data_IF_102152472369
#
_entry.id   IF_102152472369
#
_cell.length_a   1.000
_cell.length_b   1.000
_cell.length_c   1.000
_cell.angle_alpha   90.00
_cell.angle_beta   90.00
_cell.angle_gamma   90.00
#
_symmetry.space_group_name_H-M   'P 1'
#
loop_
_entity.id
_entity.type
_entity.pdbx_description
1 polymer ?
#
# COMPACT_ATOMS: atom_id res chain seq x y z
N UNK A 1 7.02 27.35 6.30
CA UNK A 1 8.15 26.41 6.47
C UNK A 1 9.06 26.84 4.63
N UNK A 2 10.15 26.91 4.39
CA UNK A 2 10.29 27.01 3.02
C UNK A 2 10.14 25.69 2.33
N UNK A 3 9.81 25.86 0.72
CA UNK A 3 9.52 24.83 -0.36
C UNK A 3 10.14 23.47 0.05
N UNK A 4 9.77 22.39 -0.14
CA UNK A 4 10.68 21.30 0.07
C UNK A 4 11.13 20.86 -1.13
N UNK A 5 11.12 21.87 -2.34
CA UNK A 5 11.78 21.88 -3.26
C UNK A 5 13.55 22.95 -3.29
N UNK A 6 13.54 23.71 -1.83
CA UNK A 6 14.66 24.29 -1.58
C UNK A 6 15.88 23.40 -1.36
N UNK A 7 15.31 22.04 -0.51
CA UNK A 7 16.35 21.32 -0.27
C UNK A 7 16.75 20.13 -0.76
N UNK A 8 15.85 20.20 -2.22
CA UNK A 8 16.14 19.21 -3.06
C UNK A 8 16.83 19.42 -3.96
N UNK A 9 17.80 18.30 -5.00
CA UNK A 9 18.88 18.81 -5.95
C UNK A 9 18.14 18.72 -7.25
N UNK A 10 18.01 19.34 -8.15
CA UNK A 10 17.57 19.06 -9.56
C UNK A 10 16.88 17.82 -9.81
N UNK A 11 18.11 17.18 -10.21
CA UNK A 11 18.12 15.87 -10.54
C UNK A 11 17.07 15.21 -9.62
N UNK A 12 16.70 15.23 -8.14
CA UNK A 12 16.04 14.67 -7.51
C UNK A 12 14.37 14.96 -7.38
N UNK A 13 14.26 16.19 -7.96
CA UNK A 13 12.92 16.91 -8.36
C UNK A 13 12.08 16.08 -9.53
N UNK A 14 13.37 16.02 -10.92
CA UNK A 14 13.36 15.46 -12.04
C UNK A 14 12.47 13.82 -12.02
N UNK A 15 12.99 13.26 -10.80
CA UNK A 15 12.72 11.76 -10.03
C UNK A 15 11.42 12.02 -9.42
N UNK A 16 10.94 13.17 -8.95
CA UNK A 16 9.88 13.60 -8.11
C UNK A 16 8.65 13.70 -8.84
N UNK A 17 8.82 14.11 -10.40
CA UNK A 17 7.67 14.37 -10.77
C UNK A 17 7.35 13.53 -11.87
N UNK A 18 8.40 12.82 -12.04
CA UNK A 18 8.27 10.80 -13.12
C UNK A 18 7.41 10.08 -11.83
N UNK A 19 7.84 9.91 -10.71
CA UNK A 19 6.71 9.45 -9.58
C UNK A 19 5.38 9.91 -9.78
N UNK A 20 5.34 11.20 -9.64
CA UNK A 20 3.77 11.75 -9.92
C UNK A 20 3.03 12.05 -10.88
N UNK A 21 3.61 12.08 -12.30
CA UNK A 21 3.14 11.80 -13.90
C UNK A 21 2.56 10.19 -14.01
N UNK A 22 3.33 9.42 -12.90
CA UNK A 22 3.21 7.84 -13.43
C UNK A 22 2.29 7.46 -12.37
N UNK A 23 1.87 7.70 -11.11
CA UNK A 23 1.15 7.69 -9.88
C UNK A 23 -0.59 8.36 -10.57
N UNK A 24 -0.31 9.75 -11.73
CA UNK A 24 -1.50 10.14 -11.79
C UNK A 24 -2.06 9.79 -13.11
N UNK A 25 -1.46 9.09 -13.65
CA UNK A 25 -1.55 8.55 -15.02
C UNK A 25 -3.11 7.53 -14.92
N UNK A 26 -3.07 6.92 -13.65
CA UNK A 26 -4.04 5.53 -14.01
C UNK A 26 -3.64 3.71 -14.15
N UNK A 27 -2.39 4.10 -15.34
CA UNK A 27 -2.48 3.20 -16.90
C UNK A 27 -1.34 2.03 -16.39
N UNK A 28 -0.23 2.58 -15.54
CA UNK A 28 0.99 2.50 -14.98
C UNK A 28 1.05 2.22 -13.47
N UNK A 29 0.97 0.65 -13.31
CA UNK A 29 0.75 0.35 -11.92
C UNK A 29 2.09 0.26 -11.16
N UNK A 30 3.29 0.25 -11.68
CA UNK A 30 4.25 0.78 -11.05
C UNK A 30 5.47 1.85 -11.87
N UNK A 31 6.79 1.94 -10.90
CA UNK A 31 8.02 2.74 -11.61
C UNK A 31 9.02 1.64 -10.93
N UNK A 32 10.46 1.99 -11.53
CA UNK A 32 11.44 1.61 -11.35
C UNK A 32 12.23 3.43 -11.10
N UNK A 33 12.90 3.49 -10.00
CA UNK A 33 14.09 4.57 -9.80
C UNK A 33 15.43 3.90 -9.48
N UNK A 34 16.30 3.46 -10.98
CA UNK A 34 17.41 3.07 -11.41
C UNK A 34 18.51 3.81 -11.23
N UNK A 35 18.83 5.48 -10.32
CA UNK A 35 19.50 6.45 -10.21
C UNK A 35 20.93 5.83 -9.76
N UNK A 36 22.14 6.11 -9.71
CA UNK A 36 23.41 5.82 -8.56
C UNK A 36 23.01 6.21 -7.38
N UNK A 37 23.70 4.61 -6.50
CA UNK A 37 23.92 4.63 -5.18
C UNK A 37 24.58 6.09 -4.61
N UNK A 38 23.82 6.43 -3.47
CA UNK A 38 23.45 7.84 -2.75
C UNK A 38 22.99 9.45 -3.88
N UNK A 39 22.54 8.62 -4.86
CA UNK A 39 21.93 9.81 -5.32
C UNK A 39 20.67 10.17 -4.73
N UNK A 40 19.83 9.94 -3.70
CA UNK A 40 18.96 9.77 -3.05
C UNK A 40 17.57 9.37 -3.29
N UNK A 41 17.74 8.18 -3.95
CA UNK A 41 16.09 7.33 -4.06
C UNK A 41 14.99 7.52 -3.17
N UNK A 42 15.55 6.96 -1.88
CA UNK A 42 15.02 7.18 -1.15
C UNK A 42 14.38 8.85 -0.51
N UNK A 43 15.02 9.71 -0.21
CA UNK A 43 14.44 11.20 0.16
C UNK A 43 13.08 11.48 -0.99
N UNK A 44 13.60 11.63 -2.27
CA UNK A 44 12.77 11.47 -3.81
C UNK A 44 11.52 10.81 -3.48
N UNK A 45 11.20 9.33 -3.34
CA UNK A 45 10.34 8.34 -2.65
C UNK A 45 9.03 8.94 -1.45
N UNK A 46 10.13 9.33 -0.38
CA UNK A 46 9.24 10.13 0.69
C UNK A 46 9.12 11.26 0.06
N UNK A 47 9.39 12.43 -0.62
CA UNK A 47 8.63 13.12 -1.01
C UNK A 47 7.80 13.40 -1.96
N UNK A 48 7.45 12.31 -2.57
CA UNK A 48 7.14 12.30 -3.52
C UNK A 48 5.42 11.67 -2.65
N UNK A 49 5.71 10.78 -1.67
CA UNK A 49 4.75 10.11 -0.97
C UNK A 49 3.92 11.52 -0.38
N UNK A 50 4.87 12.20 0.54
CA UNK A 50 4.35 13.27 1.11
C UNK A 50 3.60 14.49 0.36
N UNK A 51 3.87 14.40 -1.15
CA UNK A 51 3.08 15.66 -1.98
C UNK A 51 2.09 14.83 -2.08
N UNK A 52 2.14 12.96 -2.32
CA UNK A 52 0.35 12.73 -2.61
C UNK A 52 -0.28 12.95 -1.03
N UNK A 53 0.36 12.55 0.10
CA UNK A 53 -0.61 12.69 1.26
C UNK A 53 -0.99 14.07 1.14
N UNK A 54 -0.66 14.94 0.92
CA UNK A 54 -0.92 16.53 1.25
C UNK A 54 -1.60 16.46 -0.09
N UNK A 55 -1.68 16.21 -0.96
CA UNK A 55 -2.73 16.72 -2.47
C UNK A 55 -4.17 15.75 -2.01
N UNK A 56 -4.14 14.80 -1.56
CA UNK A 56 -5.38 14.25 -0.82
C UNK A 56 -5.73 14.96 0.49
N UNK A 57 -5.14 15.50 0.88
CA UNK A 57 -5.83 15.86 2.44
C UNK A 57 -6.71 17.72 2.08
N UNK A 58 -5.56 18.07 0.68
CA UNK A 58 -6.53 19.41 0.04
C UNK A 58 -7.57 18.65 -0.91
N UNK A 59 -7.31 17.97 -1.20
CA UNK A 59 -9.05 17.28 -2.35
C UNK A 59 -10.14 16.89 -0.99
N UNK A 60 -9.60 16.37 -0.16
CA UNK A 60 -10.18 16.49 0.83
C UNK A 60 -11.15 17.81 1.83
N UNK A 61 -10.61 18.26 1.57
CA UNK A 61 -10.67 19.32 2.26
C UNK A 61 -11.75 20.58 1.30
N UNK A 62 -11.32 20.30 -0.07
CA UNK A 62 -12.68 21.11 -1.17
C UNK A 62 -13.69 20.59 -1.18
N UNK A 63 -13.83 18.89 -1.04
CA UNK A 63 -14.50 18.27 -0.75
C UNK A 63 -15.40 18.86 0.18
N UNK A 64 -15.45 18.26 1.49
CA UNK A 64 -15.77 18.80 2.92
C UNK A 64 -16.56 20.37 2.47
N UNK A 65 -15.88 21.58 1.98
CA UNK A 65 -16.45 22.81 1.42
C UNK A 65 -17.49 22.88 0.50
N UNK A 66 -17.52 22.25 -0.36
CA UNK A 66 -18.23 21.89 -1.24
C UNK A 66 -19.85 21.43 -0.49
N UNK A 67 -19.40 20.61 0.24
CA UNK A 67 -20.54 19.36 0.45
C UNK A 67 -21.10 20.67 1.80
N UNK A 68 -20.28 21.18 2.41
CA UNK A 68 -21.27 22.29 3.70
C UNK A 68 -22.01 23.12 3.02
N UNK A 69 -21.16 23.69 1.84
CA UNK A 69 -22.23 24.40 1.05
C UNK A 69 -23.35 24.34 0.13
N UNK A 70 -23.35 22.68 -0.39
CA UNK A 70 -24.22 22.71 -0.78
C UNK A 70 -25.40 22.09 0.54
N UNK A 71 -25.20 22.04 1.51
CA UNK A 71 -25.87 21.87 2.35
C UNK A 71 -25.88 22.48 3.50
N UNK A 72 -27.03 23.57 3.62
CA UNK A 72 -26.49 24.81 4.42
C UNK A 72 -26.62 24.78 5.89
N UNK A 73 -26.32 23.63 6.14
CA UNK A 73 -26.76 23.26 7.91
C UNK A 73 -25.33 22.20 8.39
N UNK A 74 -24.46 22.22 9.11
CA UNK A 74 -23.52 22.12 9.58
C UNK A 74 -24.07 20.09 10.31
N UNK A 75 -23.84 19.58 9.22
CA UNK A 75 -24.20 17.68 9.88
C UNK A 75 -22.51 17.73 10.04
N UNK A 76 -21.89 17.11 10.96
CA UNK A 76 -20.80 16.54 11.60
C UNK A 76 -20.27 15.70 9.92
N UNK A 77 -19.38 16.04 9.50
CA UNK A 77 -18.86 15.37 7.76
C UNK A 77 -18.49 13.71 8.27
N UNK A 78 -18.11 13.34 7.39
CA UNK A 78 -17.33 12.00 7.57
C UNK A 78 -16.12 12.05 8.06
N UNK A 79 -15.99 11.32 9.22
CA UNK A 79 -14.20 11.06 10.19
C UNK A 79 -13.31 11.43 8.95
N UNK A 80 -12.56 12.60 8.70
CA UNK A 80 -11.64 12.31 8.18
C UNK A 80 -10.54 11.36 8.10
N UNK A 81 -10.43 10.44 7.09
CA UNK A 81 -9.34 9.19 7.32
C UNK A 81 -7.84 9.48 7.23
N UNK A 82 -7.87 10.87 6.74
CA UNK A 82 -6.55 11.36 6.69
C UNK A 82 -6.07 12.26 7.56
N UNK A 83 -6.74 12.60 8.89
CA UNK A 83 -6.97 13.36 9.86
C UNK A 83 -6.23 12.51 10.92
N UNK A 84 -5.74 12.52 11.84
CA UNK A 84 -5.35 11.86 13.18
C UNK A 84 -6.41 12.00 14.12
N UNK A 85 -7.31 11.18 14.47
CA UNK A 85 -8.56 11.02 15.12
C UNK A 85 -7.94 12.23 16.88
N UNK A 86 -8.32 12.99 16.97
CA UNK A 86 -7.81 13.94 18.23
C UNK A 86 -8.52 12.64 19.43
N UNK A 87 -7.01 12.83 20.24
CA UNK A 87 -7.45 11.83 21.57
C UNK A 87 -8.24 12.03 22.25
N UNK A 88 -9.12 11.69 22.87
CA UNK A 88 -10.09 12.65 23.93
C UNK A 88 -9.07 12.82 25.17
N UNK A 89 -9.11 14.17 24.93
CA UNK A 89 -8.59 15.08 26.25
C UNK A 89 -8.18 14.24 27.62
N UNK A 90 -7.61 14.05 28.31
CA UNK A 90 -7.68 13.01 29.78
C UNK A 90 -8.78 13.80 30.56
N UNK A 91 -9.49 12.79 30.90
CA UNK A 91 -10.71 13.32 31.47
C UNK A 91 -10.31 13.53 32.58
N UNK A 92 -9.47 14.44 33.40
CA UNK A 92 -9.45 14.81 35.14
C UNK A 92 -10.65 14.05 35.84
N UNK A 93 -10.97 13.50 35.70
CA UNK A 93 -12.20 12.66 36.41
C UNK A 93 -10.99 12.22 38.07
N UNK A 94 -11.81 12.66 38.59
CA UNK A 94 -12.33 12.71 40.31
C UNK A 94 -11.31 11.47 41.09
N UNK A 95 -11.34 11.52 42.29
CA UNK A 95 -10.87 10.51 42.73
C UNK A 95 -11.57 9.80 43.15
N UNK A 96 -12.48 8.47 43.31
CA UNK A 96 -13.42 7.87 43.70
C UNK A 96 -13.26 6.23 43.79
N UNK A 97 -12.58 5.71 44.97
CA UNK A 97 -13.24 4.44 45.31
C UNK A 97 -14.15 3.62 44.51
N UNK A 98 -14.27 2.35 44.64
CA UNK A 98 -14.88 1.21 44.97
C UNK A 98 -14.62 -0.28 44.15
N UNK A 99 -14.75 -1.27 44.94
CA UNK A 99 -14.81 -2.70 44.75
C UNK A 99 -15.30 -3.30 43.77
N UNK A 100 -14.42 -4.97 43.67
CA UNK A 100 -15.23 -6.45 43.89
C UNK A 100 -15.31 -6.64 42.66
N UNK A 101 -14.89 -7.74 42.66
CA UNK A 101 -15.22 -9.31 41.79
C UNK A 101 -16.95 -9.43 41.09
N UNK A 102 -16.49 -10.64 40.22
CA UNK A 102 -15.88 -11.82 40.01
C UNK A 102 -16.58 -12.73 38.72
N UNK A 103 -15.82 -13.71 37.84
CA UNK A 103 -16.35 -14.60 37.54
C UNK A 103 -17.59 -14.86 36.76
N UNK A 104 -18.57 -15.01 35.47
CA UNK A 104 -18.72 -16.55 35.09
C UNK A 104 -18.59 -16.72 34.14
N UNK A 105 -18.19 -17.96 33.70
CA UNK A 105 -18.08 -18.45 32.34
C UNK A 105 -19.21 -18.79 31.34
N UNK A 106 -18.74 -19.32 30.04
CA UNK A 106 -20.02 -20.32 29.35
C UNK A 106 -20.75 -19.96 28.01
N UNK A 107 -20.36 -20.28 27.01
CA UNK A 107 -21.12 -20.90 25.85
C UNK A 107 -22.22 -20.87 24.98
N UNK A 108 -21.86 -20.33 23.72
CA UNK A 108 -22.32 -21.20 22.53
C UNK A 108 -24.06 -20.95 22.07
N UNK A 109 -24.62 -20.57 20.91
CA UNK A 109 -24.60 -20.99 19.72
C UNK A 109 -24.91 -20.23 18.75
N UNK A 110 -25.01 -20.96 17.38
CA UNK A 110 -25.06 -21.03 15.55
C UNK A 110 -26.79 -19.69 15.55
N UNK A 111 -26.23 -19.37 14.57
CA UNK A 111 -27.22 -19.56 13.06
C UNK A 111 -26.81 -19.09 11.97
N UNK A 112 -27.32 -19.26 11.09
CA UNK A 112 -27.32 -19.34 9.62
C UNK A 112 -28.50 -18.24 8.87
N UNK A 113 -27.86 -17.62 8.45
CA UNK A 113 -28.93 -17.31 7.05
C UNK A 113 -28.49 -16.13 5.82
N UNK A 114 -28.58 -16.72 4.37
CA UNK A 114 -28.86 -16.30 3.68
C UNK A 114 -28.36 -14.44 3.13
N UNK A 115 -27.24 -14.93 1.91
CA UNK A 115 -27.52 -14.53 0.35
C UNK A 115 -28.36 -12.85 0.58
N UNK A 116 -27.88 -12.21 -0.09
CA UNK A 116 -28.35 -10.93 -1.02
C UNK A 116 -27.66 -10.92 -2.36
N UNK A 117 -27.94 -10.37 -3.24
CA UNK A 117 -26.97 -9.81 -4.42
C UNK A 117 -27.18 -8.28 -4.57
N UNK A 118 -25.88 -7.95 -4.78
CA UNK A 118 -26.02 -6.00 -4.70
C UNK A 118 -25.53 -5.85 -6.19
N UNK A 119 -26.20 -5.38 -6.88
CA UNK A 119 -26.26 -4.75 -8.22
C UNK A 119 -25.12 -3.62 -8.21
N UNK A 120 -24.30 -3.50 -9.12
CA UNK A 120 -23.32 -2.67 -9.22
C UNK A 120 -23.89 -1.75 -10.32
N UNK A 121 -24.26 -0.27 -9.54
CA UNK A 121 -24.60 0.78 -10.07
C UNK A 121 -23.42 1.42 -10.54
N UNK A 122 -22.63 1.80 -11.56
CA UNK A 122 -21.87 2.51 -12.19
C UNK A 122 -22.08 4.09 -11.78
N UNK A 123 -21.24 4.62 -10.40
CA UNK A 123 -20.84 6.05 -9.91
C UNK A 123 -19.57 6.27 -10.74
N UNK A 124 -19.62 7.24 -11.65
CA UNK A 124 -18.08 7.95 -12.68
C UNK A 124 -17.16 8.11 -11.31
N UNK A 125 -16.47 7.59 -11.24
CA UNK A 125 -15.10 7.02 -10.56
C UNK A 125 -14.18 8.70 -10.43
N UNK A 126 -14.45 9.19 -10.16
CA UNK A 126 -13.26 10.78 -10.06
C UNK A 126 -12.66 10.30 -9.03
N UNK A 127 -11.52 9.43 -9.19
CA UNK A 127 -10.82 8.91 -9.17
C UNK A 127 -9.59 9.59 -8.03
N UNK A 128 -10.08 9.40 -7.30
CA UNK A 128 -9.39 10.34 -5.33
C UNK A 128 -8.47 9.48 -5.90
N UNK A 129 -6.91 9.58 -5.97
CA UNK A 129 -5.78 8.39 -5.69
C UNK A 129 -5.18 8.40 -4.30
N UNK A 130 -6.57 8.16 -3.20
CA UNK A 130 -6.22 8.27 -1.38
C UNK A 130 -4.87 6.85 -1.35
N UNK A 131 -4.21 7.63 -0.60
CA UNK A 131 -2.93 6.71 0.14
C UNK A 131 -3.98 6.00 1.48
N UNK A 132 -5.78 5.81 0.85
CA UNK A 132 -6.14 5.04 1.96
C UNK A 132 -5.90 3.59 2.31
N UNK A 133 -5.13 3.27 3.74
CA UNK A 133 -5.04 1.58 3.95
C UNK A 133 -6.09 1.19 4.42
N UNK A 134 -7.20 0.75 4.07
CA UNK A 134 -8.37 -0.37 4.65
C UNK A 134 -8.51 -1.92 4.52
N UNK A 135 -8.95 -1.76 5.81
CA UNK A 135 -8.83 -3.51 5.67
C UNK A 135 -9.98 -4.11 4.92
N UNK A 136 -10.10 -4.82 3.38
CA UNK A 136 -11.31 -5.48 2.67
C UNK A 136 -11.93 -5.77 3.21
N UNK A 137 -12.03 -6.56 4.17
CA UNK A 137 -12.82 -7.56 5.15
C UNK A 137 -13.55 -6.81 6.09
N UNK A 138 -13.06 -5.66 6.76
CA UNK A 138 -13.94 -4.86 7.48
C UNK A 138 -14.58 -3.45 7.50
N UNK A 139 -13.76 -2.95 6.27
CA UNK A 139 -14.00 -1.78 6.33
C UNK A 139 -12.80 -0.92 6.78
N UNK A 140 -12.22 -1.34 7.99
CA UNK A 140 -11.59 -0.70 8.39
C UNK A 140 -10.47 0.40 8.26
N UNK A 141 -10.09 1.30 8.62
CA UNK A 141 -9.05 2.25 8.40
C UNK A 141 -7.70 1.72 9.35
N UNK A 142 -6.59 1.55 8.62
CA UNK A 142 -5.47 1.05 9.63
C UNK A 142 -4.71 2.46 10.07
N UNK A 143 -4.64 1.86 11.55
CA UNK A 143 -4.19 2.67 12.53
C UNK A 143 -2.87 3.48 12.15
N UNK A 144 -1.90 3.40 10.86
CA UNK A 144 -1.07 3.97 10.45
C UNK A 144 -1.08 4.45 9.22
N UNK A 145 -0.08 5.65 8.88
CA UNK A 145 -0.29 6.17 7.34
C UNK A 145 1.28 4.95 6.27
N UNK A 146 1.98 4.96 6.91
CA UNK A 146 3.45 3.73 6.67
C UNK A 146 3.75 3.10 7.60
N UNK A 147 3.66 1.99 7.09
CA UNK A 147 4.55 0.61 7.32
C UNK A 147 5.34 0.60 7.01
N UNK A 148 6.89 0.30 7.75
CA UNK A 148 8.57 -0.19 6.93
C UNK A 148 8.24 -1.41 7.59
N UNK A 149 8.95 -2.48 7.17
CA UNK A 149 9.18 -3.50 7.29
C UNK A 149 10.30 -4.47 6.69
N UNK A 150 11.20 -4.96 7.08
CA UNK A 150 12.18 -5.66 6.34
C UNK A 150 12.09 -6.98 5.03
N UNK A 151 12.84 -7.24 3.98
CA UNK A 151 12.85 -8.29 3.62
C UNK A 151 12.83 -10.07 4.01
N UNK A 152 13.14 -9.55 5.40
CA UNK A 152 13.92 -11.27 6.23
C UNK A 152 12.21 -11.55 6.83
N UNK A 153 11.33 -10.69 6.62
CA UNK A 153 9.45 -10.53 7.21
C UNK A 153 9.12 -11.71 6.83
N UNK A 154 9.49 -11.52 4.94
CA UNK A 154 8.94 -12.45 4.12
C UNK A 154 9.76 -13.79 3.87
N UNK A 155 10.53 -14.14 4.52
CA UNK A 155 11.54 -15.03 4.12
C UNK A 155 11.37 -15.83 5.16
N UNK A 156 11.20 -15.46 6.34
CA UNK A 156 11.28 -16.60 8.09
C UNK A 156 10.03 -17.12 7.93
N UNK A 157 9.97 -18.52 8.26
CA UNK A 157 9.02 -18.96 9.10
C UNK A 157 8.65 -19.06 10.22
N UNK A 158 9.48 -18.54 10.86
CA UNK A 158 8.51 -18.25 12.49
C UNK A 158 6.88 -18.04 12.41
N UNK A 159 6.55 -18.76 13.46
CA UNK A 159 5.49 -18.08 14.38
C UNK A 159 5.31 -16.62 14.69
N UNK A 160 6.38 -16.02 15.22
CA UNK A 160 5.68 -14.17 15.06
C UNK A 160 5.84 -14.06 13.43
N UNK A 161 6.80 -14.13 12.10
CA UNK A 161 6.65 -13.70 10.87
C UNK A 161 5.66 -14.76 10.20
N UNK A 162 4.79 -15.30 10.66
CA UNK A 162 3.59 -15.92 10.35
C UNK A 162 2.57 -14.80 10.69
N UNK A 163 2.59 -14.67 12.17
CA UNK A 163 1.68 -13.37 12.76
C UNK A 163 1.59 -12.28 12.21
N UNK A 164 2.79 -11.44 11.76
CA UNK A 164 3.07 -10.39 11.08
C UNK A 164 2.64 -10.39 9.80
N UNK A 165 3.27 -11.48 9.10
CA UNK A 165 2.67 -11.24 7.43
C UNK A 165 1.25 -11.46 7.29
N UNK A 166 0.66 -11.57 8.41
CA UNK A 166 -1.14 -12.28 8.45
C UNK A 166 -1.84 -10.85 8.43
N UNK A 167 -0.92 -9.75 9.45
CA UNK A 167 -1.49 -8.67 9.49
C UNK A 167 -1.27 -7.56 8.37
N UNK A 168 0.11 -8.02 7.98
CA UNK A 168 0.78 -6.77 6.32
C UNK A 168 -0.33 -7.18 5.37
N UNK A 169 -0.70 -8.47 5.32
CA UNK A 169 -1.25 -9.08 3.63
C UNK A 169 -2.87 -8.57 3.80
N UNK A 170 -3.60 -8.49 5.25
CA UNK A 170 -4.93 -7.89 5.60
C UNK A 170 -5.28 -6.64 4.70
N UNK A 171 -4.32 -5.93 4.74
CA UNK A 171 -4.86 -4.94 4.24
C UNK A 171 -4.20 -4.58 2.59
N UNK A 172 -5.19 -3.85 2.07
CA UNK A 172 -5.04 -2.85 0.73
C UNK A 172 -4.30 -2.02 0.64
N UNK A 173 -3.25 -2.00 -0.55
CA UNK A 173 -2.38 -1.28 -0.13
C UNK A 173 -2.65 0.19 -0.92
N UNK A 174 -2.20 1.33 -1.02
CA UNK A 174 -1.97 1.80 -1.84
C UNK A 174 -0.44 2.46 -2.42
N UNK A 175 0.43 2.20 -2.17
CA UNK A 175 1.78 1.93 -2.22
C UNK A 175 2.52 1.33 -1.57
N UNK A 176 3.45 0.43 -2.66
CA UNK A 176 4.84 -0.42 -2.29
C UNK A 176 5.58 -0.19 -2.46
N UNK A 177 6.57 0.72 -1.86
CA UNK A 177 7.96 0.95 -2.09
C UNK A 177 8.79 -0.15 -1.52
N UNK A 178 10.04 -0.87 -2.77
CA UNK A 178 10.56 -2.18 -2.56
C UNK A 178 12.20 -1.47 -2.74
N UNK A 179 12.83 -1.50 -1.06
CA UNK A 179 14.41 -0.84 -1.75
C UNK A 179 14.96 -2.26 -1.83
N UNK A 180 16.11 -1.30 -2.87
CA UNK A 180 17.18 -2.08 -3.18
C UNK A 180 16.69 -3.54 -4.28
N UNK A 181 15.70 -3.53 -4.98
CA UNK A 181 14.72 -4.21 -5.66
C UNK A 181 16.01 -5.27 -6.39
N UNK A 182 16.56 -5.31 -6.45
CA UNK A 182 17.47 -6.56 -7.01
C UNK A 182 17.21 -7.56 -5.80
N UNK A 183 17.19 -7.43 -5.11
CA UNK A 183 16.35 -8.72 -3.81
C UNK A 183 14.91 -9.29 -4.30
N UNK A 184 14.70 -9.20 -5.72
CA UNK A 184 13.63 -9.42 -5.85
C UNK A 184 13.58 -10.37 -7.49
N UNK A 185 14.81 -10.30 -7.52
CA UNK A 185 15.35 -10.65 -9.03
C UNK A 185 14.55 -12.27 -9.66
N UNK A 186 14.55 -12.91 -8.31
CA UNK A 186 14.66 -14.51 -8.38
C UNK A 186 13.08 -15.13 -8.39
N UNK A 187 12.64 -14.98 -8.62
CA UNK A 187 10.67 -15.62 -9.38
C UNK A 187 10.93 -16.60 -7.85
N UNK A 188 11.52 -17.64 -8.02
CA UNK A 188 11.30 -19.18 -7.47
C UNK A 188 11.27 -19.14 -5.49
N UNK A 189 12.18 -17.29 -5.08
CA UNK A 189 12.35 -17.54 -3.99
C UNK A 189 11.15 -17.51 -3.09
N UNK A 190 11.14 -17.87 -2.04
CA UNK A 190 9.97 -17.62 -0.81
C UNK A 190 9.60 -16.40 -0.67
N UNK A 191 10.12 -15.67 -0.95
CA UNK A 191 10.49 -13.85 -0.34
C UNK A 191 9.75 -13.65 -1.76
N UNK A 192 10.36 -13.66 -2.68
CA UNK A 192 9.83 -12.68 -4.09
C UNK A 192 8.06 -13.47 -4.22
N UNK A 193 7.36 -14.65 -4.32
CA UNK A 193 6.40 -15.69 -3.93
C UNK A 193 5.20 -14.79 -3.07
N UNK A 194 5.97 -14.81 -1.74
CA UNK A 194 5.19 -14.18 -0.60
C UNK A 194 5.00 -12.30 -0.76
N UNK A 195 5.95 -11.72 -1.05
CA UNK A 195 6.10 -10.29 -1.41
C UNK A 195 4.74 -10.12 -3.04
N UNK A 196 4.86 -11.16 -3.97
CA UNK A 196 4.23 -11.20 -4.75
C UNK A 196 2.67 -11.31 -4.78
N UNK A 197 2.02 -11.71 -3.34
CA UNK A 197 1.01 -11.81 -2.81
C UNK A 197 0.58 -10.31 -2.76
N UNK A 198 1.70 -9.65 -1.82
CA UNK A 198 1.36 -8.42 -1.20
C UNK A 198 1.07 -7.15 -2.40
N UNK A 199 2.07 -7.45 -3.36
CA UNK A 199 2.41 -6.98 -4.72
C UNK A 199 0.78 -6.46 -5.59
N UNK A 200 0.37 -7.70 -5.69
CA UNK A 200 -1.04 -7.50 -6.15
C UNK A 200 -2.14 -7.10 -5.73
N UNK A 201 -1.92 -6.95 -4.09
CA UNK A 201 -3.31 -6.29 -3.32
C UNK A 201 -2.95 -4.54 -3.33
N UNK A 202 -1.23 -4.16 -4.01
CA UNK A 202 -1.00 -2.76 -4.09
C UNK A 202 -1.44 -2.15 -4.95
N UNK A 203 -1.83 -0.61 -5.19
CA UNK A 203 -2.13 -0.02 -6.38
C UNK A 203 -1.10 0.88 -6.76
N UNK A 204 -0.17 0.65 -6.55
CA UNK A 204 0.92 1.35 -7.03
C UNK A 204 1.96 0.95 -6.56
N UNK A 205 3.21 0.87 -7.40
CA UNK A 205 4.50 -0.29 -6.75
C UNK A 205 5.57 0.73 -7.11
N UNK A 206 6.74 0.76 -6.49
CA UNK A 206 8.13 1.41 -6.78
C UNK A 206 8.85 0.87 -6.36
N UNK A 207 9.92 0.03 -7.04
CA UNK A 207 11.12 -0.02 -6.83
C UNK A 207 12.63 0.81 -6.96
N UNK A 208 13.22 0.60 -6.16
CA UNK A 208 14.74 1.41 -6.05
C UNK A 208 15.38 0.56 -6.31
N UNK A 209 16.36 0.68 -7.15
CA UNK A 209 17.82 0.20 -7.32
C UNK A 209 18.70 0.96 -7.66
N UNK A 210 20.44 0.92 -7.41
CA UNK A 210 21.13 0.92 -7.58
C UNK A 210 21.46 0.55 -9.09
N UNK A 211 21.23 -0.84 -9.02
CA UNK A 211 21.92 -1.77 -9.98
C UNK A 211 20.83 -2.43 -10.37
N UNK A 212 20.29 -1.46 -11.66
CA UNK A 212 18.35 -1.82 -12.45
C UNK A 212 18.94 -3.57 -13.04
N UNK A 213 20.20 -3.77 -13.69
CA UNK A 213 20.32 -4.91 -14.32
C UNK A 213 21.69 -5.34 -14.48
N UNK A 214 21.89 -6.62 -13.80
CA UNK A 214 23.29 -7.16 -14.03
C UNK A 214 23.00 -8.49 -15.06
N UNK A 215 22.63 -8.15 -16.30
CA UNK A 215 22.93 -8.82 -17.56
C UNK A 215 21.67 -10.28 -18.06
N UNK A 216 20.78 -10.27 -17.09
CA UNK A 216 19.89 -11.58 -17.83
C UNK A 216 18.13 -10.70 -17.81
N UNK A 217 18.14 -10.99 -19.33
CA UNK A 217 16.75 -10.18 -19.40
C UNK A 217 15.27 -11.16 -18.42
N UNK A 218 15.60 -12.19 -18.21
CA UNK A 218 15.09 -12.85 -17.02
C UNK A 218 14.85 -12.12 -15.89
N UNK A 219 15.41 -11.59 -15.39
CA UNK A 219 15.91 -10.77 -13.94
C UNK A 219 14.84 -9.72 -14.06
N UNK A 220 15.16 -8.69 -15.18
CA UNK A 220 14.17 -7.77 -15.14
C UNK A 220 12.71 -7.95 -15.70
N UNK A 221 12.52 -9.29 -16.34
CA UNK A 221 11.03 -9.70 -16.99
C UNK A 221 10.46 -9.79 -14.90
N UNK A 222 11.35 -10.54 -14.44
CA UNK A 222 10.91 -11.12 -12.86
C UNK A 222 10.75 -9.38 -12.49
N UNK A 223 11.63 -8.72 -12.65
CA UNK A 223 11.23 -6.74 -11.49
C UNK A 223 9.88 -6.77 -12.64
N UNK A 224 9.82 -6.80 -13.50
CA UNK A 224 8.70 -5.90 -14.61
C UNK A 224 7.10 -6.73 -14.16
N UNK A 225 6.82 -7.98 -13.61
CA UNK A 225 6.38 -8.59 -13.77
C UNK A 225 5.69 -8.50 -12.30
N UNK A 226 6.44 -8.45 -11.09
CA UNK A 226 6.44 -7.77 -9.87
C UNK A 226 5.98 -6.12 -9.84
N UNK A 227 6.17 -5.43 -10.93
CA UNK A 227 5.73 -4.03 -10.85
C UNK A 227 4.50 -4.02 -11.35
N UNK A 228 3.75 -4.98 -12.43
CA UNK A 228 3.08 -4.57 -13.61
C UNK A 228 2.24 -6.39 -13.52
N UNK A 229 1.63 -6.78 -12.00
CA UNK A 229 1.46 -7.93 -12.11
C UNK A 229 0.16 -8.13 -12.78
N UNK A 230 -0.94 -7.79 -13.22
CA UNK A 230 -1.60 -7.36 -13.91
C UNK A 230 -1.57 -7.73 -15.48
N UNK A 231 -0.44 -6.94 -16.13
CA UNK A 231 0.03 -7.74 -17.46
C UNK A 231 0.62 -8.58 -17.33
N UNK A 232 0.84 -9.30 -16.57
CA UNK A 232 1.49 -10.67 -16.80
C UNK A 232 1.13 -11.57 -16.30
N UNK A 233 0.03 -11.75 -15.70
CA UNK A 233 -0.58 -13.12 -15.14
C UNK A 233 -1.47 -13.66 -16.66
N UNK A 234 -1.78 -13.41 -17.72
CA UNK A 234 -1.99 -13.77 -18.53
C UNK A 234 -1.07 -15.15 -19.34
N UNK A 235 -0.15 -15.08 -18.50
CA UNK A 235 0.62 -16.34 -19.20
C UNK A 235 1.11 -17.86 -18.15
N UNK A 236 -0.32 -17.87 -16.89
CA UNK A 236 -0.61 -18.66 -16.32
C UNK A 236 -1.47 -19.81 -16.88
N UNK A 237 -2.57 -19.32 -18.51
CA UNK A 237 -3.48 -20.02 -18.66
C UNK A 237 -2.97 -21.66 -19.45
N UNK A 238 -3.17 -22.45 -19.26
CA UNK A 238 -3.07 -23.85 -19.53
C UNK A 238 -1.59 -24.16 -20.15
N UNK A 239 -0.49 -24.69 -18.99
CA UNK A 239 0.92 -25.19 -19.62
C UNK A 239 1.03 -26.57 -19.11
N UNK A 240 0.49 -27.42 -19.33
CA UNK A 240 0.61 -29.01 -19.01
C UNK A 240 1.96 -29.12 -19.59
N UNK A 241 2.88 -29.98 -19.03
CA UNK A 241 3.87 -30.61 -19.46
C UNK A 241 5.09 -30.30 -20.62
N UNK A 242 6.00 -29.46 -20.15
CA UNK A 242 7.42 -29.33 -21.49
C UNK A 242 8.51 -29.33 -20.82
N UNK A 243 9.11 -30.50 -21.29
CA UNK A 243 10.32 -30.86 -20.65
C UNK A 243 11.57 -29.67 -21.04
N UNK A 244 12.35 -30.15 -20.27
CA UNK A 244 14.20 -29.56 -20.63
C UNK A 244 14.42 -30.03 -21.88
N UNK A 245 14.84 -29.01 -22.90
CA UNK A 245 15.38 -29.54 -24.09
C UNK A 245 16.77 -28.37 -23.75
N UNK A 246 17.66 -29.48 -23.88
CA UNK A 246 19.16 -28.89 -23.88
C UNK A 246 19.30 -28.51 -25.38
N UNK A 247 19.60 -27.45 -25.39
CA UNK A 247 20.03 -27.00 -26.73
C UNK A 247 21.75 -27.04 -26.65
N UNK A 248 22.13 -28.59 -27.07
CA UNK A 248 23.41 -28.76 -27.46
C UNK A 248 24.05 -27.29 -28.92
N UNK A 249 25.24 -26.82 -28.54
CA UNK A 249 25.21 -26.28 -29.80
C UNK A 249 27.19 -26.69 -29.94
#
# INVERSE_FOLDING_TARGET
GEPVSTWLKGYQLVGINFLTVLSRSGKVGGAILADEMGLGKTAQTITFLGVLQHQNKLAWAAQQEAADKALGEATPGPSNPYLPVPKPAPEMGDAGDEDDKSDDEEEASQEESEKSDAEETGASHEQVCGLQLSDPASGELAPFDVLITTYSMFERDSPDARVDRAFITRWRWSHMVADEAHALKNRNSIRTRKLMKLARKCEHRILLTGTPLQNDARELLNLLRFLMPSLFDEDEGDGGDGGEEEVEV
#
